data_IF_838273583724
#
_entry.id   IF_838273583724
#
_cell.length_a   1.000
_cell.length_b   1.000
_cell.length_c   1.000
_cell.angle_alpha   90.00
_cell.angle_beta   90.00
_cell.angle_gamma   90.00
#
_symmetry.space_group_name_H-M   'P 1'
#
loop_
_entity.id
_entity.type
_entity.pdbx_description
1 polymer ?
#
# COMPACT_ATOMS: atom_id res chain seq x y z
N UNK A 1 -10.16 -20.34 17.98
CA UNK A 1 -10.91 -19.32 17.96
C UNK A 1 -9.95 -17.76 17.49
N UNK A 2 -9.20 -17.30 17.33
CA UNK A 2 -8.22 -16.39 17.92
C UNK A 2 -7.64 -16.11 16.79
N UNK A 3 -7.55 -15.94 15.25
CA UNK A 3 -6.23 -16.13 14.31
C UNK A 3 -6.83 -15.55 13.24
N UNK A 4 -7.71 -14.24 13.54
CA UNK A 4 -7.57 -13.50 12.11
C UNK A 4 -8.29 -12.09 12.03
N UNK A 5 -7.18 -11.07 12.15
CA UNK A 5 -6.97 -9.70 11.44
C UNK A 5 -8.40 -9.76 10.57
N UNK A 6 -8.62 -8.50 10.78
CA UNK A 6 -8.84 -7.28 9.25
C UNK A 6 -7.90 -6.84 8.43
N UNK A 7 -8.16 -6.92 7.45
CA UNK A 7 -7.33 -5.70 5.97
C UNK A 7 -7.56 -4.93 5.71
N UNK A 8 -6.64 -3.64 6.25
CA UNK A 8 -7.02 -2.48 5.81
C UNK A 8 -5.90 -1.93 4.53
N UNK A 9 -6.35 -1.84 3.47
CA UNK A 9 -5.75 -1.28 2.19
C UNK A 9 -6.01 -0.38 1.91
N UNK A 10 -4.58 0.81 1.91
CA UNK A 10 -4.52 1.91 0.81
C UNK A 10 -3.97 1.90 0.16
N UNK A 11 -4.78 2.25 -1.47
CA UNK A 11 -3.83 2.31 -2.49
C UNK A 11 -4.11 3.63 -3.19
N UNK A 12 -3.32 4.04 -4.08
CA UNK A 12 -3.27 5.47 -4.57
C UNK A 12 -2.11 5.85 -5.24
N UNK A 13 -2.56 6.43 -6.48
CA UNK A 13 -1.11 6.76 -7.42
C UNK A 13 -0.18 7.62 -6.07
N UNK A 14 1.34 7.30 -6.86
CA UNK A 14 2.28 7.66 -6.71
C UNK A 14 2.30 9.10 -6.40
N UNK A 15 2.33 9.43 -5.10
CA UNK A 15 2.51 11.21 -4.78
C UNK A 15 0.51 11.99 -3.69
N UNK A 16 -0.12 10.54 -3.85
CA UNK A 16 -1.46 11.42 -3.11
C UNK A 16 -1.37 11.57 -1.49
N UNK A 17 -0.74 11.33 -1.36
CA UNK A 17 -0.55 11.13 0.02
C UNK A 17 -0.84 10.34 1.02
N UNK A 18 -1.21 9.30 0.27
CA UNK A 18 -1.52 7.45 1.46
C UNK A 18 -0.19 7.28 2.34
N UNK A 19 1.09 7.19 2.26
CA UNK A 19 2.20 7.32 3.28
C UNK A 19 1.59 7.75 4.50
N UNK A 20 1.27 9.10 4.31
CA UNK A 20 0.94 10.20 5.55
C UNK A 20 -0.04 9.82 6.31
N UNK A 21 -1.08 9.25 5.57
CA UNK A 21 -2.56 8.47 6.10
C UNK A 21 -2.34 7.77 6.75
N UNK A 22 -1.47 6.45 6.45
CA UNK A 22 -0.69 5.13 7.12
C UNK A 22 -0.18 5.36 7.95
N UNK A 23 0.70 6.47 7.80
CA UNK A 23 1.65 6.52 9.28
C UNK A 23 0.91 7.17 10.46
N UNK A 24 -0.10 7.99 10.09
CA UNK A 24 -0.81 8.39 11.03
C UNK A 24 -2.15 7.40 11.82
N UNK A 25 -2.68 6.40 11.00
CA UNK A 25 -3.56 5.71 11.41
C UNK A 25 -2.99 4.96 12.79
N UNK A 26 -1.37 4.67 12.26
CA UNK A 26 -0.78 3.75 12.67
C UNK A 26 -0.28 4.29 14.27
N UNK A 27 -0.17 5.52 14.80
CA UNK A 27 -0.25 6.00 15.58
C UNK A 27 -1.38 6.07 16.47
N UNK A 28 -2.53 5.47 16.52
CA UNK A 28 -3.80 5.55 16.81
C UNK A 28 -3.64 4.30 17.52
N UNK A 29 -3.08 3.96 18.66
CA UNK A 29 -3.18 2.89 19.61
C UNK A 29 -4.97 1.69 19.41
N UNK A 30 -5.58 2.89 19.27
CA UNK A 30 -7.25 1.94 19.72
C UNK A 30 -7.59 1.44 18.59
N UNK A 31 -7.03 1.42 17.35
CA UNK A 31 -7.00 0.78 15.69
C UNK A 31 -6.31 -0.56 15.76
N UNK A 32 -5.69 -0.89 16.87
CA UNK A 32 -4.38 -1.99 16.80
C UNK A 32 -3.70 -2.57 15.65
N UNK A 33 -3.29 -1.46 14.82
CA UNK A 33 -2.66 -1.86 13.60
C UNK A 33 -1.29 -2.35 13.72
N UNK A 34 -1.02 -2.80 12.67
CA UNK A 34 0.45 -3.30 12.48
C UNK A 34 0.91 -2.92 11.05
N UNK A 35 1.77 -2.06 10.58
CA UNK A 35 2.29 -2.17 9.11
C UNK A 35 2.68 -3.61 8.57
N UNK A 36 2.14 -4.08 7.45
CA UNK A 36 2.68 -4.83 6.37
C UNK A 36 3.94 -4.23 5.95
N UNK A 37 4.87 -5.17 5.95
CA UNK A 37 6.52 -4.93 5.14
C UNK A 37 6.46 -5.53 4.05
N UNK A 38 6.59 -4.74 3.11
CA UNK A 38 6.53 -5.45 1.39
C UNK A 38 7.99 -5.97 1.32
N UNK A 39 8.12 -6.97 0.34
CA UNK A 39 9.20 -7.78 0.15
C UNK A 39 9.56 -7.26 -1.09
N UNK A 40 10.75 -7.04 -1.65
CA UNK A 40 11.53 -5.81 -3.13
C UNK A 40 12.73 -7.12 -3.75
N UNK A 41 12.42 -7.22 -4.33
CA UNK A 41 13.74 -7.68 -5.20
C UNK A 41 14.90 -6.32 -5.83
N UNK A 42 14.55 -5.01 -5.79
CA UNK A 42 15.79 -4.18 -5.98
C UNK A 42 16.35 -4.28 -4.63
N UNK A 43 17.80 -3.51 -4.50
CA UNK A 43 18.60 -2.88 -3.51
C UNK A 43 18.10 -1.97 -2.92
N UNK A 44 18.71 -1.71 -1.32
CA UNK A 44 18.08 -1.26 -0.54
C UNK A 44 18.85 0.25 -0.79
N UNK A 45 17.82 1.13 -0.54
CA UNK A 45 18.67 2.71 -0.67
C UNK A 45 19.45 2.73 0.49
N UNK A 46 20.13 3.74 0.58
CA UNK A 46 20.92 4.02 1.25
C UNK A 46 20.49 4.40 2.96
N UNK A 47 19.16 5.26 3.26
CA UNK A 47 18.35 5.29 4.62
C UNK A 47 17.26 4.05 4.77
N UNK A 48 17.37 3.07 3.44
CA UNK A 48 16.27 1.65 4.10
C UNK A 48 16.84 0.78 4.84
N UNK A 49 16.42 -0.13 5.88
CA UNK A 49 16.88 -1.01 6.27
C UNK A 49 15.62 -2.31 5.85
N UNK A 50 16.24 -3.48 5.72
CA UNK A 50 15.87 -4.84 5.40
C UNK A 50 14.97 -5.17 7.08
N UNK A 51 14.01 -5.61 6.71
CA UNK A 51 13.00 -6.02 7.92
C UNK A 51 12.11 -4.47 8.43
N UNK A 52 12.12 -3.55 7.97
CA UNK A 52 11.83 -2.49 8.31
C UNK A 52 11.00 -1.33 7.50
N UNK A 53 11.67 -1.00 6.23
CA UNK A 53 11.40 -0.76 4.88
C UNK A 53 10.78 -1.48 4.01
N UNK A 54 11.63 -2.38 3.43
CA UNK A 54 11.35 -3.60 3.13
C UNK A 54 11.87 -4.76 3.59
N UNK A 55 11.25 -6.14 3.03
CA UNK A 55 12.39 -7.29 2.83
C UNK A 55 13.09 -7.25 1.58
N UNK A 56 14.00 -7.04 1.37
CA UNK A 56 15.00 -6.91 0.53
C UNK A 56 15.47 -7.98 -0.04
N UNK A 57 14.82 -8.94 -0.77
CA UNK A 57 15.40 -10.61 -1.27
C UNK A 57 16.28 -10.07 -2.51
N UNK A 58 17.18 -10.97 -3.10
CA UNK A 58 17.59 -11.14 -4.29
C UNK A 58 16.68 -11.49 -5.82
N UNK A 59 17.01 -11.37 -6.73
CA UNK A 59 16.11 -11.98 -7.57
C UNK A 59 15.95 -13.37 -8.00
N UNK A 60 16.66 -13.72 -7.32
CA UNK A 60 16.96 -14.88 -7.84
C UNK A 60 15.56 -15.86 -6.47
N UNK A 61 15.89 -15.61 -5.04
CA UNK A 61 14.91 -15.62 -3.90
C UNK A 61 13.46 -14.96 -4.42
N UNK A 62 13.27 -13.79 -4.78
CA UNK A 62 12.21 -13.38 -4.43
C UNK A 62 11.33 -14.44 -6.02
N UNK A 63 11.97 -15.23 -7.10
CA UNK A 63 11.58 -15.50 -7.91
C UNK A 63 11.14 -17.08 -7.48
N UNK A 64 12.14 -17.35 -7.01
CA UNK A 64 11.72 -18.87 -5.61
C UNK A 64 10.45 -19.05 -4.95
N UNK A 65 10.41 -17.84 -4.50
CA UNK A 65 9.00 -17.75 -3.42
C UNK A 65 7.74 -17.31 -4.60
N UNK A 66 7.93 -16.91 -4.99
CA UNK A 66 6.74 -16.82 -6.58
C UNK A 66 6.52 -18.57 -6.76
N UNK A 67 7.27 -19.16 -6.94
CA UNK A 67 7.12 -20.08 -7.91
C UNK A 67 6.66 -21.33 -6.37
N UNK A 68 6.83 -21.05 -5.21
CA UNK A 68 6.41 -21.18 -4.25
C UNK A 68 5.14 -21.40 -3.41
N UNK A 69 4.19 -20.31 -3.88
CA UNK A 69 3.37 -19.86 -3.40
C UNK A 69 3.36 -19.12 -2.22
N UNK A 70 4.24 -18.21 -2.09
CA UNK A 70 4.41 -17.92 -0.95
C UNK A 70 4.35 -16.19 -0.44
N UNK A 71 3.33 -15.74 -1.81
CA UNK A 71 3.55 -14.55 -1.93
C UNK A 71 1.62 -14.52 -2.07
N UNK A 72 1.17 -13.12 -1.53
CA UNK A 72 -0.16 -12.59 -1.26
C UNK A 72 -0.38 -12.19 -2.69
N UNK A 73 0.00 -10.92 -2.81
CA UNK A 73 0.31 -10.29 -4.30
C UNK A 73 1.62 -10.33 -4.70
N UNK A 74 1.80 -9.65 -5.96
CA UNK A 74 3.33 -9.40 -6.12
C UNK A 74 2.82 -8.84 -7.69
N UNK A 75 4.10 -7.97 -7.88
CA UNK A 75 3.87 -7.44 -9.25
C UNK A 75 5.32 -7.05 -9.73
N UNK A 76 5.79 -7.24 -10.98
CA UNK A 76 6.99 -6.46 -11.36
C UNK A 76 6.67 -5.43 -12.48
N UNK A 77 6.92 -4.12 -11.37
CA UNK A 77 6.72 -2.58 -11.27
C UNK A 77 8.13 -2.15 -12.71
N UNK A 78 9.03 -2.82 -12.63
CA UNK A 78 9.98 -2.49 -13.42
C UNK A 78 10.66 -3.87 -13.95
N UNK A 79 11.50 -3.94 -14.95
CA UNK A 79 12.53 -4.92 -15.37
C UNK A 79 13.01 -5.61 -14.24
N UNK A 80 12.97 -6.47 -13.77
CA UNK A 80 13.71 -7.11 -12.63
C UNK A 80 13.50 -6.49 -11.01
N UNK A 81 12.84 -5.57 -11.24
CA UNK A 81 12.28 -5.11 -9.97
C UNK A 81 10.98 -5.40 -9.81
N UNK A 82 11.19 -6.34 -8.67
CA UNK A 82 9.48 -7.53 -8.26
C UNK A 82 9.17 -6.89 -6.67
N UNK A 83 7.86 -6.64 -6.62
CA UNK A 83 7.32 -6.07 -5.45
C UNK A 83 6.15 -6.89 -4.69
N UNK A 84 5.87 -7.51 -3.65
CA UNK A 84 4.95 -8.15 -2.72
C UNK A 84 4.86 -8.41 -1.44
N UNK A 85 3.62 -8.52 -1.43
CA UNK A 85 3.64 -9.20 0.11
C UNK A 85 3.53 -10.61 0.44
N UNK A 86 4.18 -10.69 1.55
CA UNK A 86 4.44 -12.20 2.04
C UNK A 86 3.61 -12.62 2.48
N UNK A 87 2.85 -13.83 2.16
CA UNK A 87 1.68 -14.75 3.22
C UNK A 87 2.53 -14.74 4.58
N UNK A 88 3.36 -15.05 4.80
CA UNK A 88 4.40 -15.21 6.24
C UNK A 88 4.06 -13.86 6.99
N UNK A 89 3.79 -12.47 6.14
CA UNK A 89 3.85 -11.11 6.94
C UNK A 89 2.99 -11.26 7.77
N UNK A 90 1.82 -11.47 7.07
CA UNK A 90 0.22 -11.19 7.33
C UNK A 90 0.27 -12.29 8.27
N UNK A 91 0.56 -13.48 8.17
CA UNK A 91 0.30 -14.50 9.46
C UNK A 91 1.25 -13.97 10.73
N UNK A 92 2.16 -13.13 10.53
CA UNK A 92 3.18 -12.67 11.79
C UNK A 92 1.96 -11.78 12.39
N UNK A 93 1.44 -10.81 11.80
CA UNK A 93 0.79 -9.50 12.11
C UNK A 93 -0.44 -10.28 13.03
N UNK A 94 -1.03 -10.90 12.35
CA UNK A 94 -2.82 -11.65 13.16
C UNK A 94 -1.71 -12.62 13.91
N UNK A 95 -0.99 -13.28 14.12
CA UNK A 95 -0.49 -13.87 15.23
C UNK A 95 -0.17 -12.91 16.69
N UNK A 96 0.55 -11.77 16.56
CA UNK A 96 0.36 -10.87 17.68
C UNK A 96 -1.16 -10.43 17.34
N UNK A 97 -2.16 -10.60 17.41
CA UNK A 97 -3.71 -10.26 17.66
C UNK A 97 -4.05 -8.68 16.90
N UNK A 98 -3.23 -8.33 15.60
CA UNK A 98 -3.36 -7.08 15.05
C UNK A 98 -4.40 -7.49 14.08
N UNK A 99 -4.55 -6.34 13.50
CA UNK A 99 -4.90 -5.82 11.81
C UNK A 99 -3.95 -5.14 11.08
N UNK A 100 -3.82 -5.77 10.12
CA UNK A 100 -2.99 -5.01 9.34
C UNK A 100 -3.11 -4.13 8.17
N UNK A 101 -2.40 -3.18 8.00
CA UNK A 101 -2.60 -1.70 7.39
C UNK A 101 -1.09 -2.15 6.40
N UNK A 102 -2.23 -1.76 5.06
CA UNK A 102 -1.36 -1.71 3.72
C UNK A 102 -1.24 -0.77 3.27
N UNK A 103 -0.17 0.02 2.91
CA UNK A 103 0.76 0.76 1.80
C UNK A 103 0.82 0.79 0.32
N UNK A 104 0.11 0.26 -0.08
CA UNK A 104 0.60 -0.54 -1.75
C UNK A 104 -0.25 -0.43 -3.29
N UNK A 105 0.59 -0.17 -3.84
CA UNK A 105 -0.56 0.06 -5.35
C UNK A 105 -1.75 -0.41 -5.39
N UNK A 106 -2.60 -0.20 -6.64
CA UNK A 106 -4.00 -0.32 -6.73
C UNK A 106 -4.19 -1.85 -7.67
N UNK A 107 -3.01 -2.60 -7.91
CA UNK A 107 -3.17 -3.37 -8.35
C UNK A 107 -3.43 -4.90 -7.21
N UNK A 108 -2.04 -4.80 -6.39
CA UNK A 108 -1.96 -5.38 -4.67
C UNK A 108 -2.99 -5.35 -4.40
N UNK A 109 -3.45 -4.02 -3.79
CA UNK A 109 -4.88 -3.56 -3.07
C UNK A 109 -6.28 -4.25 -3.76
N UNK A 110 -5.92 -4.28 -4.93
CA UNK A 110 -7.64 -5.20 -5.29
C UNK A 110 -7.27 -6.44 -5.00
N UNK A 111 -6.64 -6.88 -5.43
CA UNK A 111 -5.75 -8.66 -5.59
C UNK A 111 -6.02 -9.22 -4.10
N UNK A 112 -5.46 -8.20 -2.92
CA UNK A 112 -6.36 -8.31 -1.99
C UNK A 112 -7.50 -9.10 -1.44
N UNK A 113 -8.56 -7.38 -2.04
CA UNK A 113 -9.70 -7.64 -2.12
C UNK A 113 -10.18 -8.80 -2.57
N UNK A 114 -9.90 -8.85 -3.59
CA UNK A 114 -10.18 -10.25 -4.21
C UNK A 114 -10.09 -11.73 -3.28
N UNK A 115 -8.73 -11.48 -2.68
CA UNK A 115 -8.15 -13.02 -1.93
C UNK A 115 -9.04 -13.10 -0.44
N UNK A 116 -9.60 -11.73 -0.11
CA UNK A 116 -10.41 -11.62 1.23
C UNK A 116 -11.55 -10.57 1.30
N UNK A 117 -12.65 -10.53 0.32
CA UNK A 117 -13.71 -10.10 0.12
C UNK A 117 -14.07 -9.06 1.62
N UNK A 118 -14.71 -10.37 2.45
CA UNK A 118 -15.38 -9.67 3.44
C UNK A 118 -14.34 -9.34 4.67
N UNK A 119 -12.90 -9.50 4.64
CA UNK A 119 -12.20 -8.74 5.47
C UNK A 119 -11.00 -7.85 5.35
N UNK A 120 -11.47 -7.40 3.88
CA UNK A 120 -10.17 -6.27 3.27
C UNK A 120 -11.50 -4.93 3.14
N UNK A 121 -11.01 -3.89 3.72
CA UNK A 121 -11.45 -2.35 3.41
C UNK A 121 -10.14 -1.98 2.74
N UNK A 122 -10.72 -2.18 1.41
CA UNK A 122 -9.83 -1.35 0.46
C UNK A 122 -10.48 0.35 -0.02
N UNK A 123 -9.63 1.17 0.50
CA UNK A 123 -9.92 2.52 0.40
C UNK A 123 -8.57 3.06 -0.52
N UNK A 124 -9.03 3.47 -1.42
CA UNK A 124 -8.46 4.37 -2.19
C UNK A 124 -8.10 6.13 -2.37
N UNK A 125 -7.15 6.56 -2.28
CA UNK A 125 -6.68 7.95 -2.06
C UNK A 125 -6.94 8.76 -3.35
N UNK A 126 -7.58 9.77 -3.80
CA UNK A 126 -7.13 9.79 -4.98
C UNK A 126 -6.97 11.37 -4.41
N UNK A 127 -5.92 11.98 -5.56
CA UNK A 127 -5.13 13.34 -5.34
C UNK A 127 -6.24 14.22 -5.81
N UNK A 128 -6.06 15.76 -5.39
CA UNK A 128 -6.80 16.66 -6.02
C UNK A 128 -6.80 16.82 -7.47
N UNK A 129 -6.08 16.70 -7.92
CA UNK A 129 -5.68 16.71 -9.72
C UNK A 129 -4.54 15.76 -10.25
N UNK A 130 -4.09 15.44 -11.26
CA UNK A 130 -3.37 15.25 -12.37
C UNK A 130 -2.21 16.19 -12.19
N UNK A 131 -2.14 17.41 -11.84
CA UNK A 131 -1.71 18.82 -11.95
C UNK A 131 -0.79 18.46 -11.39
N UNK A 132 -2.09 18.62 -9.90
CA UNK A 132 -1.13 18.54 -8.60
C UNK A 132 -0.59 17.46 -8.20
N UNK A 133 -0.33 16.04 -8.42
CA UNK A 133 0.52 15.12 -9.04
C UNK A 133 1.73 15.24 -8.99
N UNK A 134 1.90 15.86 -10.04
CA UNK A 134 2.92 16.37 -11.32
C UNK A 134 3.66 17.44 -10.46
N UNK A 135 2.83 18.18 -9.71
CA UNK A 135 3.48 19.43 -9.16
C UNK A 135 4.57 18.63 -8.35
N UNK A 136 3.47 17.89 -7.18
CA UNK A 136 4.33 17.15 -5.76
C UNK A 136 5.16 16.52 -6.01
N UNK A 137 5.31 15.78 -7.76
CA UNK A 137 6.61 14.69 -8.02
C UNK A 137 8.03 15.70 -8.57
N UNK A 138 7.15 16.63 -9.12
CA UNK A 138 8.67 17.39 -9.72
C UNK A 138 9.10 18.23 -8.04
N UNK A 139 8.56 18.54 -7.14
CA UNK A 139 8.84 19.17 -6.03
C UNK A 139 10.38 18.08 -4.98
N UNK A 140 10.09 17.46 -5.38
CA UNK A 140 10.31 16.69 -4.61
C UNK A 140 12.58 15.96 -5.69
N UNK A 141 12.39 16.49 -6.73
CA UNK A 141 13.66 16.67 -7.26
C UNK A 141 14.63 15.97 -7.31
N UNK A 142 14.17 14.51 -6.91
CA UNK A 142 14.81 13.16 -7.16
C UNK A 142 14.53 12.37 -8.30
N UNK A 143 14.22 12.72 -9.33
CA UNK A 143 13.47 11.64 -10.40
C UNK A 143 13.72 12.31 -11.80
N UNK A 144 14.15 12.23 -12.78
CA UNK A 144 14.44 12.93 -13.81
C UNK A 144 12.97 12.92 -14.94
N UNK A 145 13.11 14.32 -15.49
CA UNK A 145 11.65 13.81 -16.25
C UNK A 145 11.05 13.12 -16.60
N UNK A 146 11.58 12.20 -17.34
CA UNK A 146 11.15 11.31 -18.01
C UNK A 146 10.64 10.14 -17.18
N UNK A 147 11.26 9.95 -15.65
CA UNK A 147 10.66 9.26 -14.47
C UNK A 147 9.22 9.74 -14.08
N UNK A 148 9.65 11.07 -13.75
CA UNK A 148 7.93 12.01 -14.00
C UNK A 148 6.68 11.89 -14.45
N UNK A 149 7.46 11.75 -15.94
CA UNK A 149 6.08 11.76 -16.87
C UNK A 149 5.63 10.42 -16.86
N UNK A 150 6.45 9.09 -16.35
CA UNK A 150 6.37 7.58 -16.48
C UNK A 150 5.12 7.54 -15.46
N UNK A 151 5.23 8.16 -14.31
CA UNK A 151 4.70 8.26 -13.23
C UNK A 151 3.39 8.70 -13.15
N UNK A 152 2.93 9.85 -13.89
CA UNK A 152 2.08 10.78 -14.32
C UNK A 152 1.44 9.71 -15.72
N UNK A 153 1.80 9.26 -16.32
CA UNK A 153 0.99 8.26 -16.82
C UNK A 153 0.55 7.07 -16.34
N UNK A 154 1.35 6.65 -15.62
CA UNK A 154 0.63 5.30 -14.38
C UNK A 154 -0.43 5.59 -13.88
N UNK A 155 -0.42 6.83 -13.23
CA UNK A 155 -1.33 7.64 -12.79
C UNK A 155 -2.91 7.62 -13.02
N UNK A 156 -2.97 8.10 -14.18
CA UNK A 156 -4.10 7.89 -14.81
C UNK A 156 -4.60 6.85 -15.40
N UNK A 157 -3.77 5.43 -15.66
CA UNK A 157 -4.22 4.06 -15.12
C UNK A 157 -5.12 3.95 -14.05
N UNK A 158 -3.82 4.34 -12.79
CA UNK A 158 -4.56 3.90 -11.40
C UNK A 158 -5.99 4.06 -10.98
N UNK A 159 -5.82 5.73 -11.46
CA UNK A 159 -7.22 6.83 -11.28
C UNK A 159 -8.32 6.16 -11.62
N UNK A 160 -8.29 4.95 -12.62
CA UNK A 160 -9.36 4.66 -13.51
C UNK A 160 -9.72 3.13 -12.57
N UNK A 161 -9.24 2.89 -11.49
CA UNK A 161 -9.06 1.33 -10.61
C UNK A 161 -10.04 2.52 -9.57
N UNK A 162 -10.40 3.40 -9.45
CA UNK A 162 -10.65 4.22 -8.25
C UNK A 162 -12.24 3.43 -7.87
N UNK A 163 -13.17 3.36 -9.00
CA UNK A 163 -14.45 2.80 -8.61
C UNK A 163 -14.52 1.42 -7.91
N UNK A 164 -13.42 0.36 -8.12
CA UNK A 164 -13.18 -0.69 -7.76
C UNK A 164 -12.80 -0.80 -6.46
N UNK A 165 -12.66 0.55 -5.53
CA UNK A 165 -12.61 -0.05 -4.29
C UNK A 165 -13.45 0.23 -3.25
N UNK A 166 -13.64 -0.04 -1.94
CA UNK A 166 -14.56 0.13 -1.17
C UNK A 166 -15.51 1.51 -0.77
N UNK A 167 -14.41 2.20 -0.87
CA UNK A 167 -14.42 4.11 -0.31
C UNK A 167 -13.34 4.94 -1.10
N UNK A 168 -13.29 6.07 -1.78
CA UNK A 168 -12.74 6.69 -2.17
C UNK A 168 -12.29 8.17 -0.77
N UNK A 169 -10.93 8.52 -0.78
CA UNK A 169 -11.11 9.27 0.11
C UNK A 169 -10.47 10.51 -0.75
N UNK A 170 -11.24 11.97 -1.56
CA UNK A 170 -10.21 12.63 -1.60
C UNK A 170 -9.13 13.45 -0.84
N UNK A 171 -7.96 13.34 -1.27
CA UNK A 171 -7.13 14.17 -0.71
C UNK A 171 -7.04 15.44 -0.83
N UNK A 172 -7.83 16.45 -0.66
CA UNK A 172 -7.94 17.97 -0.66
C UNK A 172 -7.61 18.86 0.37
N UNK A 173 -7.98 18.68 1.40
CA UNK A 173 -7.40 18.66 2.67
C UNK A 173 -7.15 17.10 3.76
N UNK A 174 -5.46 17.77 3.87
CA UNK A 174 -4.97 16.56 4.69
C UNK A 174 -5.83 16.24 6.46
N UNK A 175 -6.78 17.15 6.83
CA UNK A 175 -6.71 16.94 8.49
C UNK A 175 -8.23 16.41 8.20
N UNK A 176 -8.98 16.59 6.60
CA UNK A 176 -10.55 15.82 6.03
C UNK A 176 -10.40 14.07 5.98
N UNK A 177 -8.68 14.33 5.14
CA UNK A 177 -8.66 12.82 4.61
C UNK A 177 -7.96 11.92 6.00
N UNK A 178 -7.38 12.55 6.40
CA UNK A 178 -6.99 11.84 8.16
C UNK A 178 -8.42 11.34 9.08
N UNK A 179 -9.36 11.99 8.97
CA UNK A 179 -10.40 12.10 10.05
C UNK A 179 -11.58 10.86 9.23
N UNK A 180 -11.34 10.87 8.22
CA UNK A 180 -12.08 10.43 7.15
C UNK A 180 -12.13 9.09 7.09
N UNK A 181 -10.46 8.77 7.38
CA UNK A 181 -9.59 7.54 7.02
C UNK A 181 -10.03 6.77 8.58
N UNK A 182 -9.85 7.59 9.37
CA UNK A 182 -9.97 6.98 10.99
C UNK A 182 -11.28 6.46 10.92
N UNK A 183 -12.44 7.27 10.71
CA UNK A 183 -13.62 7.08 10.91
C UNK A 183 -14.00 5.63 10.25
N UNK A 184 -13.57 5.51 9.33
CA UNK A 184 -13.79 4.53 8.03
C UNK A 184 -13.02 3.34 8.60
N UNK A 185 -11.52 2.85 9.04
CA UNK A 185 -10.97 1.96 9.39
C UNK A 185 -11.55 1.84 10.87
N UNK A 186 -12.18 2.47 11.66
CA UNK A 186 -12.90 2.46 13.29
C UNK A 186 -14.01 1.40 13.28
N UNK A 187 -14.93 1.51 11.72
CA UNK A 187 -16.01 1.28 11.18
C UNK A 187 -15.82 -0.01 11.10
N UNK A 188 -15.13 -0.64 10.14
CA UNK A 188 -14.65 -1.66 9.59
C UNK A 188 -14.05 -2.62 10.79
N UNK A 189 -13.10 -2.38 11.54
CA UNK A 189 -12.32 -2.68 12.33
C UNK A 189 -13.55 -3.64 13.85
N UNK A 190 -14.41 -2.85 13.80
CA UNK A 190 -15.66 -2.74 14.67
C UNK A 190 -16.90 -4.39 14.59
N UNK A 191 -16.91 -4.00 13.33
CA UNK A 191 -17.95 -5.21 12.10
C UNK A 191 -17.39 -6.49 12.25
#
# INVERSE_FOLDING_TARGET
>A
MADTGKLIVFSAPSGSGKTTIVRWLLEKKELNLEFSISAASREARPNEKHGVDYYFLSLKEFKRRIKNDEFLEWEEVYRDNFYGTLKSEVERIWKLGKHVIFDIDVVGGLDIKKLYPERTLAVFVKPPSIEELKIRLKKRKTESEDRINMRVAKASIELATAPQFDYIIENNNLDTALEEAYELVTKHIKE
#
